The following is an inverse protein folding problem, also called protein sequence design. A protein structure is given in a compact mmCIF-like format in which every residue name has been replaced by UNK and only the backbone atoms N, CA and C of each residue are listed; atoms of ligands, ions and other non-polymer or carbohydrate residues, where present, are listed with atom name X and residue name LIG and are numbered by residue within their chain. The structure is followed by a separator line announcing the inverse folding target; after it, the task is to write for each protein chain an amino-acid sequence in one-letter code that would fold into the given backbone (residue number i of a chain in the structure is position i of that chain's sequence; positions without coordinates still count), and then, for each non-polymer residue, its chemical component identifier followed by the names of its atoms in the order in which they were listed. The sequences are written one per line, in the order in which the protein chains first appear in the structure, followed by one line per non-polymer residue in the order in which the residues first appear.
data_IF_194349028441
#
_entry.id   IF_194349028441
#
_cell.length_a   1.000
_cell.length_b   1.000
_cell.length_c   1.000
_cell.angle_alpha   90.00
_cell.angle_beta   90.00
_cell.angle_gamma   90.00
#
_symmetry.space_group_name_H-M   'P 1'
#
loop_
_entity.id
_entity.type
_entity.pdbx_description
1 polymer ?
#
# COMPACT_ATOMS: atom_id res chain seq x y z
N UNK A 1 38.64 -25.49 -47.17
CA UNK A 1 38.30 -24.10 -47.68
C UNK A 1 37.97 -23.67 -46.00
N UNK A 2 37.98 -22.55 -45.92
CA UNK A 2 37.52 -21.14 -44.47
C UNK A 2 36.50 -21.54 -44.08
N UNK A 3 37.13 -21.44 -42.35
CA UNK A 3 36.94 -21.38 -40.94
C UNK A 3 35.78 -20.20 -41.33
N UNK A 4 34.76 -20.10 -40.31
CA UNK A 4 34.45 -18.60 -39.72
C UNK A 4 33.34 -18.35 -40.04
N UNK A 5 31.96 -18.61 -39.27
CA UNK A 5 31.42 -17.05 -39.03
C UNK A 5 30.77 -17.61 -37.27
N UNK A 6 31.64 -17.00 -36.26
CA UNK A 6 31.25 -16.42 -35.58
C UNK A 6 30.45 -15.32 -35.10
N UNK A 7 28.93 -15.19 -35.47
CA UNK A 7 28.74 -13.57 -35.32
C UNK A 7 27.92 -13.63 -34.49
N UNK A 8 28.43 -12.78 -33.00
CA UNK A 8 27.88 -12.36 -31.76
C UNK A 8 26.46 -12.33 -31.97
N UNK A 9 25.62 -13.16 -30.67
CA UNK A 9 24.46 -13.07 -30.16
C UNK A 9 25.11 -12.28 -28.97
N UNK A 10 25.24 -10.95 -28.56
CA UNK A 10 25.42 -10.07 -27.40
C UNK A 10 23.99 -9.95 -26.88
N UNK A 11 23.32 -10.84 -26.13
CA UNK A 11 22.43 -10.89 -25.64
C UNK A 11 22.81 -10.33 -24.38
N UNK A 12 22.88 -8.57 -24.35
CA UNK A 12 22.83 -8.02 -23.07
C UNK A 12 22.00 -8.30 -22.24
N UNK A 13 22.33 -9.52 -21.17
CA UNK A 13 21.94 -9.94 -19.97
C UNK A 13 22.21 -8.62 -19.46
N UNK A 14 21.27 -7.78 -19.06
CA UNK A 14 21.32 -6.98 -18.03
C UNK A 14 20.50 -7.61 -16.86
N UNK A 15 21.51 -8.50 -16.31
CA UNK A 15 20.61 -8.78 -14.86
C UNK A 15 20.63 -7.32 -14.05
N UNK A 16 19.46 -6.96 -14.45
CA UNK A 16 19.34 -6.25 -13.28
C UNK A 16 18.95 -6.99 -12.04
N UNK A 17 19.91 -7.30 -11.28
CA UNK A 17 19.71 -7.21 -9.45
C UNK A 17 18.73 -6.77 -9.57
N UNK A 18 17.69 -6.94 -9.40
CA UNK A 18 16.54 -5.81 -8.47
C UNK A 18 17.09 -5.39 -7.18
N UNK A 19 17.88 -4.20 -7.45
CA UNK A 19 17.98 -3.61 -5.93
C UNK A 19 17.10 -3.58 -4.73
N UNK A 20 17.14 -3.89 -3.93
CA UNK A 20 16.35 -4.22 -2.78
C UNK A 20 16.35 -3.05 -1.83
N UNK A 21 15.88 -1.72 -2.00
CA UNK A 21 15.77 -1.25 -0.29
C UNK A 21 15.54 -1.81 0.69
N UNK A 22 16.38 -2.46 1.17
CA UNK A 22 16.09 -3.03 2.56
C UNK A 22 15.75 -2.81 3.65
N UNK A 23 15.34 -1.43 3.57
CA UNK A 23 14.66 -0.38 4.55
C UNK A 23 13.28 -0.34 3.56
N UNK A 24 12.82 -0.53 2.30
CA UNK A 24 11.29 -0.54 2.24
C UNK A 24 10.88 -1.82 1.82
N UNK A 25 9.55 -2.12 2.48
CA UNK A 25 9.14 -3.61 1.86
C UNK A 25 9.17 -3.77 0.68
N UNK A 26 9.78 -5.17 0.69
CA UNK A 26 9.79 -5.39 -1.38
C UNK A 26 8.45 -5.10 -1.95
N UNK A 27 8.30 -5.10 -3.01
CA UNK A 27 6.89 -5.38 -3.63
C UNK A 27 6.82 -6.91 -4.88
N UNK A 28 7.75 -7.65 -4.02
CA UNK A 28 7.76 -8.99 -4.67
C UNK A 28 7.58 -9.95 -3.53
N UNK A 29 8.20 -11.51 -4.25
CA UNK A 29 7.62 -12.33 -3.16
C UNK A 29 8.27 -12.64 -1.68
N UNK A 30 9.40 -11.44 -1.64
CA UNK A 30 10.23 -11.53 -0.42
C UNK A 30 9.82 -10.89 0.18
N UNK A 31 8.56 -10.07 0.08
CA UNK A 31 7.95 -8.98 0.95
C UNK A 31 6.72 -9.80 1.73
N UNK A 32 6.58 -11.03 1.38
CA UNK A 32 5.67 -11.49 2.44
C UNK A 32 5.52 -11.99 3.41
N UNK A 33 6.67 -11.73 3.87
CA UNK A 33 7.20 -12.42 5.58
C UNK A 33 7.66 -11.00 5.78
N UNK A 34 7.24 -9.80 5.24
CA UNK A 34 7.99 -8.56 5.97
C UNK A 34 7.03 -7.82 6.86
N UNK A 35 6.65 -7.53 7.80
CA UNK A 35 5.65 -6.71 8.37
C UNK A 35 6.50 -5.50 8.79
N UNK A 36 6.73 -5.03 9.15
CA UNK A 36 7.68 -3.77 9.79
C UNK A 36 9.27 -3.91 9.04
N UNK A 37 9.31 -3.31 8.45
CA UNK A 37 11.23 -3.00 7.66
C UNK A 37 12.09 -3.33 9.10
N UNK A 38 13.16 -3.91 9.12
CA UNK A 38 14.11 -4.07 9.70
C UNK A 38 14.75 -2.79 9.69
N UNK A 39 15.49 -2.41 10.81
CA UNK A 39 17.20 -1.86 10.64
C UNK A 39 18.15 -2.14 10.10
N UNK A 40 18.66 -1.86 9.29
CA UNK A 40 19.78 -2.11 8.37
C UNK A 40 21.11 -1.57 8.06
N UNK A 41 21.87 -2.31 8.09
CA UNK A 41 23.51 -1.65 7.50
C UNK A 41 23.84 -1.33 6.63
N UNK A 42 22.78 -1.35 5.42
CA UNK A 42 23.24 -1.14 4.17
C UNK A 42 23.84 0.21 3.97
N UNK A 43 25.06 0.23 3.75
CA UNK A 43 25.17 1.30 2.82
C UNK A 43 25.27 2.22 2.16
N UNK A 44 25.05 3.59 2.25
CA UNK A 44 25.07 4.15 0.93
C UNK A 44 25.65 3.99 -0.14
N UNK A 45 25.26 3.72 -1.20
CA UNK A 45 26.04 3.33 -2.88
C UNK A 45 25.52 4.66 -3.17
N UNK A 46 24.86 5.38 -3.27
CA UNK A 46 24.63 6.88 -4.53
C UNK A 46 23.04 6.46 -4.14
N UNK A 47 22.56 7.82 -5.21
CA UNK A 47 21.05 8.29 -5.32
C UNK A 47 20.68 6.72 -6.31
N UNK A 48 20.07 6.68 -6.01
CA UNK A 48 18.91 5.44 -6.92
C UNK A 48 17.57 5.57 -6.99
N UNK A 49 17.10 5.31 -8.07
CA UNK A 49 15.53 4.89 -8.25
C UNK A 49 15.48 3.49 -8.75
N UNK A 50 14.29 2.59 -8.04
CA UNK A 50 13.67 1.72 -8.33
C UNK A 50 12.44 2.03 -8.87
N UNK A 51 11.79 1.47 -10.27
CA UNK A 51 10.66 1.27 -10.28
C UNK A 51 10.14 -0.61 -10.19
N UNK A 52 9.26 -0.38 -9.76
CA UNK A 52 7.86 -1.89 -9.54
C UNK A 52 6.72 -1.38 -10.32
N UNK A 53 5.96 -2.66 -10.26
CA UNK A 53 4.81 -2.76 -11.14
C UNK A 53 4.05 -3.97 -10.81
N UNK A 54 2.51 -4.19 -9.92
CA UNK A 54 1.62 -5.15 -10.49
C UNK A 54 0.65 -5.15 -10.98
N UNK A 55 0.29 -6.01 -11.61
CA UNK A 55 -1.33 -6.20 -12.32
C UNK A 55 -2.31 -7.52 -11.70
N UNK A 56 -2.64 -7.47 -11.49
CA UNK A 56 -3.62 -8.32 -11.45
C UNK A 56 -5.17 -8.58 -12.20
N UNK A 57 -5.55 -9.90 -13.13
CA UNK A 57 -6.23 -10.20 -14.09
C UNK A 57 -7.66 -10.67 -12.90
N UNK A 58 -8.32 -10.71 -12.28
CA UNK A 58 -9.61 -11.27 -11.80
C UNK A 58 -10.68 -12.01 -12.21
N UNK A 59 -10.60 -13.45 -11.97
CA UNK A 59 -11.59 -14.46 -12.77
C UNK A 59 -12.38 -14.58 -11.53
N UNK A 60 -13.86 -15.01 -11.56
CA UNK A 60 -14.24 -15.16 -11.19
C UNK A 60 -15.71 -15.93 -11.98
N UNK A 61 -15.96 -17.23 -10.82
CA UNK A 61 -17.01 -17.87 -11.57
C UNK A 61 -17.72 -18.42 -9.94
N UNK A 62 -18.50 -17.16 -9.46
CA UNK A 62 -19.32 -16.95 -8.34
C UNK A 62 -20.60 -17.12 -8.70
N UNK A 63 -21.48 -17.72 -7.46
CA UNK A 63 -22.76 -17.40 -8.15
C UNK A 63 -23.55 -16.79 -6.42
N UNK A 64 -24.68 -16.27 -6.14
CA UNK A 64 -24.75 -15.58 -5.05
C UNK A 64 -26.80 -16.15 -4.85
N UNK A 65 -26.91 -16.22 -3.33
CA UNK A 65 -28.48 -16.19 -2.83
C UNK A 65 -28.73 -15.57 -1.89
N UNK A 66 -29.81 -15.25 -1.70
CA UNK A 66 -30.43 -14.86 -0.24
C UNK A 66 -31.93 -15.07 -0.19
N UNK A 67 -32.45 -14.58 0.89
CA UNK A 67 -33.87 -15.34 1.41
C UNK A 67 -34.71 -15.13 0.28
N UNK A 68 -34.97 -13.91 -0.32
CA UNK A 68 -35.73 -13.14 -1.90
C UNK A 68 -35.45 -13.92 -2.92
N UNK A 69 -34.10 -14.36 -3.21
CA UNK A 69 -33.86 -14.70 -4.51
C UNK A 69 -34.00 -16.71 -4.90
N UNK A 70 -33.99 -16.63 -3.68
CA UNK A 70 -34.76 -18.31 -3.27
C UNK A 70 -36.08 -18.40 -3.30
N UNK A 71 -37.19 -17.79 -3.10
CA UNK A 71 -38.75 -17.62 -3.11
C UNK A 71 -39.01 -18.61 -4.77
N UNK A 72 -40.00 -19.07 -4.84
CA UNK A 72 -40.33 -19.82 -5.36
C UNK A 72 -41.34 -18.76 -6.96
N UNK A 73 -40.64 -18.88 -8.14
CA UNK A 73 -41.20 -17.62 -8.87
C UNK A 73 -40.05 -16.31 -9.16
N UNK A 74 -39.23 -16.18 -8.49
CA UNK A 74 -38.67 -14.97 -8.25
C UNK A 74 -37.34 -14.87 -10.12
N UNK A 75 -37.58 -14.20 -10.19
CA UNK A 75 -36.68 -13.58 -11.28
C UNK A 75 -36.22 -11.72 -11.51
N UNK A 76 -34.95 -11.85 -11.52
CA UNK A 76 -34.48 -10.90 -11.40
C UNK A 76 -35.01 -9.66 -12.80
N UNK A 77 -35.37 -8.41 -12.43
CA UNK A 77 -35.74 -7.58 -13.34
C UNK A 77 -35.29 -6.01 -13.34
N UNK A 78 -34.32 -6.20 -14.28
CA UNK A 78 -33.32 -5.23 -14.49
C UNK A 78 -33.53 -3.95 -14.44
N UNK A 79 -35.19 -3.39 -15.04
CA UNK A 79 -35.36 -2.23 -14.71
C UNK A 79 -35.70 -1.52 -13.59
N UNK A 80 -36.48 -2.73 -12.85
CA UNK A 80 -37.00 -2.18 -11.09
C UNK A 80 -36.59 -3.29 -10.40
N UNK A 81 -35.36 -3.25 -9.94
CA UNK A 81 -34.86 -4.03 -9.16
C UNK A 81 -35.72 -4.38 -7.92
N UNK A 82 -35.99 -5.25 -7.59
CA UNK A 82 -37.22 -5.70 -6.06
C UNK A 82 -35.95 -4.82 -4.65
N UNK A 83 -36.63 -5.31 -3.38
CA UNK A 83 -35.40 -4.63 -2.42
C UNK A 83 -35.19 -5.63 -2.41
N UNK A 84 -33.71 -5.87 -1.16
CA UNK A 84 -32.77 -7.11 -1.61
C UNK A 84 -32.59 -8.60 -2.45
N UNK A 85 -33.10 -8.03 -3.69
CA UNK A 85 -32.94 -8.69 -4.83
C UNK A 85 -31.46 -8.44 -4.94
N UNK A 86 -30.76 -9.92 -5.83
CA UNK A 86 -28.99 -10.02 -5.84
C UNK A 86 -29.51 -10.14 -7.48
N UNK A 87 -28.59 -9.50 -8.10
CA UNK A 87 -28.58 -9.59 -9.84
C UNK A 87 -27.60 -10.52 -10.31
N UNK A 88 -28.22 -11.28 -11.04
CA UNK A 88 -27.70 -12.85 -11.84
C UNK A 88 -26.05 -12.87 -11.93
N UNK A 89 -25.42 -13.63 -11.47
CA UNK A 89 -23.94 -13.40 -12.05
C UNK A 89 -23.40 -14.38 -12.61
N UNK A 90 -22.47 -13.80 -14.26
CA UNK A 90 -21.64 -14.84 -14.84
C UNK A 90 -20.58 -14.90 -14.83
N UNK A 91 -19.85 -16.20 -14.90
CA UNK A 91 -18.38 -16.30 -14.97
C UNK A 91 -17.74 -15.04 -15.63
N UNK A 92 -17.13 -14.26 -15.72
CA UNK A 92 -15.84 -13.51 -15.94
C UNK A 92 -14.06 -12.71 -15.83
N UNK A 93 -13.94 -12.57 -16.48
CA UNK A 93 -13.18 -11.36 -16.19
C UNK A 93 -13.40 -9.93 -15.19
N UNK A 94 -13.04 -9.72 -13.99
CA UNK A 94 -13.23 -8.26 -13.37
C UNK A 94 -12.68 -7.28 -13.92
N UNK A 95 -12.38 -5.47 -13.75
CA UNK A 95 -11.81 -4.96 -13.49
C UNK A 95 -10.53 -4.93 -13.62
N UNK A 96 -9.67 -5.19 -14.52
CA UNK A 96 -7.97 -4.93 -14.24
C UNK A 96 -7.52 -3.84 -13.42
N UNK A 97 -7.32 -4.60 -12.31
CA UNK A 97 -5.91 -3.73 -10.97
C UNK A 97 -4.63 -3.70 -11.52
N UNK A 98 -4.18 -2.45 -11.40
CA UNK A 98 -2.77 -2.15 -11.32
C UNK A 98 -2.07 -1.00 -10.79
N UNK A 99 -0.85 -1.27 -10.50
CA UNK A 99 0.01 -0.37 -8.96
C UNK A 99 1.14 -0.15 -10.08
N UNK A 100 1.93 0.97 -9.77
CA UNK A 100 3.17 1.31 -9.95
C UNK A 100 3.68 1.82 -8.65
N UNK A 101 4.98 1.66 -8.67
CA UNK A 101 5.84 1.66 -7.14
C UNK A 101 7.52 2.54 -8.13
N UNK A 102 7.23 3.63 -6.96
CA UNK A 102 8.69 4.37 -7.49
C UNK A 102 9.09 4.67 -5.79
N UNK A 103 10.68 4.10 -5.80
CA UNK A 103 11.36 4.07 -4.65
C UNK A 103 12.79 4.34 -4.77
N UNK A 104 13.34 5.50 -4.11
CA UNK A 104 14.62 6.49 -4.18
C UNK A 104 15.12 6.51 -3.20
N UNK A 105 16.47 5.83 -3.36
CA UNK A 105 17.20 6.52 -1.99
C UNK A 105 18.13 7.91 -2.15
N UNK A 106 17.82 8.49 -1.38
CA UNK A 106 18.05 9.94 -2.15
C UNK A 106 19.22 10.41 -0.98
N UNK A 107 19.83 9.93 0.00
CA UNK A 107 20.48 10.27 0.37
C UNK A 107 20.95 9.04 1.78
N UNK A 108 22.31 9.15 2.24
CA UNK A 108 22.44 7.88 2.90
C UNK A 108 21.56 8.12 4.69
N UNK A 109 20.60 6.93 4.42
CA UNK A 109 19.55 6.62 5.54
C UNK A 109 18.43 7.40 5.04
N UNK A 110 18.10 8.10 3.90
CA UNK A 110 16.76 8.92 3.44
C UNK A 110 16.18 8.46 2.14
N UNK A 111 15.08 8.22 2.27
CA UNK A 111 14.00 7.18 1.09
C UNK A 111 12.68 7.71 0.72
N UNK A 112 12.75 7.91 -0.44
CA UNK A 112 11.27 8.16 -0.98
C UNK A 112 10.93 6.93 -1.28
N UNK A 113 9.37 6.80 -0.87
CA UNK A 113 8.44 5.94 -1.52
C UNK A 113 7.34 6.19 -1.87
N UNK A 114 6.56 6.24 -3.28
CA UNK A 114 5.68 6.53 -3.84
C UNK A 114 4.88 5.56 -4.65
N UNK A 115 3.78 5.43 -4.20
CA UNK A 115 2.49 4.33 -4.86
C UNK A 115 1.77 5.19 -5.40
N UNK A 116 1.08 4.44 -6.63
CA UNK A 116 0.35 4.75 -7.55
C UNK A 116 -0.79 3.46 -7.77
N UNK A 117 -2.21 4.38 -7.85
CA UNK A 117 -2.91 2.97 -8.77
C UNK A 117 -3.01 3.05 -9.67
N UNK A 118 -2.35 2.58 -10.72
CA UNK A 118 -2.60 3.17 -12.52
C UNK A 118 -4.34 2.60 -12.80
N UNK A 119 -5.30 1.66 -12.35
CA UNK A 119 -5.84 0.95 -12.64
C UNK A 119 -6.95 0.60 -10.79
N UNK A 120 -7.74 1.26 -10.76
CA UNK A 120 -8.47 0.39 -9.52
C UNK A 120 -10.58 0.37 -10.10
N UNK A 121 -11.09 -0.61 -9.04
CA UNK A 121 -12.18 -1.35 -9.25
C UNK A 121 -13.34 -0.03 -8.80
N UNK A 122 -12.91 1.23 -8.03
CA UNK A 122 -13.47 2.82 -7.90
C UNK A 122 -13.11 3.71 -8.42
N UNK A 123 -11.79 3.67 -9.18
CA UNK A 123 -11.32 4.87 -9.88
C UNK A 123 -10.77 4.41 -11.23
N UNK A 124 -11.55 4.54 -12.46
CA UNK A 124 -10.72 4.39 -13.95
C UNK A 124 -9.74 5.74 -14.19
N UNK A 125 -8.84 6.33 -13.53
CA UNK A 125 -8.22 7.16 -13.51
C UNK A 125 -6.99 6.95 -12.53
N UNK A 126 -5.40 7.10 -13.21
CA UNK A 126 -4.29 6.96 -12.40
C UNK A 126 -4.12 8.04 -10.95
N UNK A 127 -4.62 7.43 -9.23
CA UNK A 127 -4.74 8.19 -8.43
C UNK A 127 -3.42 7.50 -7.44
N UNK A 128 -3.11 8.45 -6.58
CA UNK A 128 -1.97 8.17 -5.79
C UNK A 128 -2.30 7.71 -4.07
N UNK A 129 -2.05 6.39 -4.26
CA UNK A 129 -2.67 5.67 -2.83
C UNK A 129 -1.93 6.77 -1.98
N UNK A 130 0.06 7.02 -1.66
CA UNK A 130 0.75 7.26 -0.95
C UNK A 130 1.82 7.45 -1.62
N UNK A 131 2.37 8.50 -0.64
CA UNK A 131 3.99 9.15 -0.56
C UNK A 131 4.42 9.10 0.65
N UNK A 132 5.26 8.48 0.79
CA UNK A 132 6.60 9.18 2.31
C UNK A 132 7.61 9.22 2.28
N UNK A 133 8.40 10.24 3.11
CA UNK A 133 9.75 10.37 3.34
C UNK A 133 9.79 9.07 4.50
N UNK A 134 11.21 8.18 4.64
CA UNK A 134 12.02 7.24 5.23
C UNK A 134 12.70 8.04 5.81
N UNK A 135 13.06 8.10 7.11
CA UNK A 135 14.30 8.57 7.57
C UNK A 135 15.32 7.11 8.60
N UNK A 136 16.19 6.43 8.13
CA UNK A 136 16.69 5.86 8.97
C UNK A 136 17.81 6.52 9.76
N UNK A 137 18.77 7.67 8.77
CA UNK A 137 19.79 8.86 9.36
C UNK A 137 19.44 10.22 8.88
N UNK A 138 19.58 10.77 10.18
CA UNK A 138 19.48 12.31 10.17
C UNK A 138 20.88 12.95 10.30
N UNK A 139 21.87 12.45 10.01
CA UNK A 139 23.21 13.13 10.04
C UNK A 139 23.21 14.49 9.55
N UNK A 140 22.31 15.32 8.79
CA UNK A 140 22.16 16.63 8.05
C UNK A 140 21.51 17.57 9.85
N UNK A 141 21.35 16.88 10.56
CA UNK A 141 21.19 17.44 11.81
C UNK A 141 22.24 18.04 12.81
N UNK A 142 22.28 19.07 13.56
CA UNK A 142 23.56 19.15 14.42
C UNK A 142 24.05 18.96 15.28
N UNK A 143 22.89 17.59 15.60
CA UNK A 143 22.58 17.04 16.95
C UNK A 143 22.95 15.72 17.45
N UNK A 144 24.23 15.46 17.69
CA UNK A 144 24.82 13.87 18.03
C UNK A 144 23.65 13.26 18.46
N UNK A 145 23.36 13.54 19.56
CA UNK A 145 21.83 12.60 20.05
C UNK A 145 20.62 12.50 19.26
N UNK A 146 20.53 13.17 17.93
CA UNK A 146 19.55 12.06 17.19
C UNK A 146 20.08 11.09 16.21
N UNK A 147 21.56 11.10 16.21
CA UNK A 147 22.26 10.03 15.47
C UNK A 147 21.92 9.32 16.22
N UNK A 148 22.10 8.86 17.83
CA UNK A 148 22.30 7.91 18.81
C UNK A 148 20.92 7.50 18.85
N UNK A 149 19.85 8.17 19.03
CA UNK A 149 18.30 7.80 18.70
C UNK A 149 17.97 6.92 17.67
N UNK A 150 18.67 7.49 16.39
CA UNK A 150 18.38 7.41 15.16
C UNK A 150 19.03 5.77 14.65
N UNK A 151 19.79 5.18 15.42
CA UNK A 151 19.75 3.67 15.57
C UNK A 151 19.04 2.70 15.80
N UNK A 152 17.88 2.82 16.47
CA UNK A 152 17.03 2.54 17.49
C UNK A 152 15.68 2.49 16.56
N UNK A 153 15.93 3.92 15.70
CA UNK A 153 14.09 4.63 15.15
C UNK A 153 14.16 4.44 13.86
N UNK A 154 13.06 4.47 13.11
CA UNK A 154 13.04 4.81 11.85
C UNK A 154 11.94 5.66 12.11
N UNK A 155 11.80 7.20 11.04
CA UNK A 155 10.50 7.75 11.11
C UNK A 155 10.00 7.57 9.69
N UNK A 156 8.68 7.94 9.70
CA UNK A 156 7.79 8.20 8.08
C UNK A 156 7.54 9.13 8.31
N UNK A 157 7.42 9.84 7.21
CA UNK A 157 6.28 11.20 7.22
C UNK A 157 5.86 11.44 5.71
N UNK A 158 4.50 11.18 5.36
CA UNK A 158 3.55 11.63 4.57
C UNK A 158 2.47 11.08 4.12
N UNK A 159 1.86 10.35 3.31
CA UNK A 159 0.64 10.05 2.91
C UNK A 159 0.98 8.63 3.38
N UNK A 160 0.33 7.78 4.32
CA UNK A 160 0.97 6.19 4.09
C UNK A 160 -0.48 5.25 4.51
N UNK A 161 -0.45 4.15 4.64
CA UNK A 161 -1.34 3.29 4.88
C UNK A 161 -1.45 3.17 6.29
N UNK A 162 -2.06 3.45 7.06
CA UNK A 162 -2.23 3.14 8.78
C UNK A 162 -1.44 2.31 9.30
N UNK A 163 -0.54 1.81 9.68
CA UNK A 163 0.10 0.55 10.62
C UNK A 163 -0.61 0.25 11.84
N UNK A 164 -1.77 -0.44 11.64
CA UNK A 164 -2.70 -1.00 13.25
C UNK A 164 -2.89 -2.32 12.41
N UNK A 165 -2.86 -3.01 13.05
CA UNK A 165 -2.93 -4.57 13.15
C UNK A 165 -1.70 -5.21 12.26
N UNK A 166 -1.30 -6.32 11.96
CA UNK A 166 -0.59 -6.86 11.08
C UNK A 166 -1.39 -8.11 9.48
N UNK A 167 -2.54 -7.63 9.74
CA UNK A 167 -3.91 -7.84 8.42
C UNK A 167 -3.29 -6.80 7.32
N UNK A 168 -3.19 -5.57 7.14
CA UNK A 168 -2.42 -5.10 6.41
C UNK A 168 -1.55 -5.08 5.42
N UNK A 169 -0.18 -6.15 6.35
CA UNK A 169 0.67 -6.36 5.20
C UNK A 169 0.47 -7.52 4.32
N UNK A 170 -0.54 -8.08 4.91
CA UNK A 170 -0.98 -9.58 4.15
C UNK A 170 -2.42 -9.37 3.18
N UNK A 171 -2.53 -8.21 3.24
CA UNK A 171 -3.89 -7.80 2.18
C UNK A 171 -3.54 -7.88 0.62
N UNK A 172 -4.49 -8.20 0.14
CA UNK A 172 -4.46 -7.69 -1.46
C UNK A 172 -4.82 -6.45 -1.42
N UNK A 173 -3.63 -5.66 -2.01
CA UNK A 173 -3.62 -4.23 -2.57
C UNK A 173 -3.85 -3.92 -3.86
N UNK A 174 -5.05 -4.05 -4.94
CA UNK A 174 -4.83 -3.15 -5.84
C UNK A 174 -4.25 -4.50 -7.05
N UNK A 175 -3.21 -4.38 -7.78
CA UNK A 175 -2.74 -5.04 -8.78
C UNK A 175 -1.95 -5.90 -8.00
N UNK A 176 -1.56 -5.97 -6.55
CA UNK A 176 -0.91 -6.65 -6.01
C UNK A 176 -1.55 -7.51 -4.85
N UNK A 177 -1.89 -8.85 -5.42
CA UNK A 177 -2.15 -9.91 -4.90
C UNK A 177 -1.65 -10.98 -4.41
N UNK A 178 -0.23 -11.28 -4.75
CA UNK A 178 0.00 -12.73 -4.25
C UNK A 178 0.50 -12.52 -2.49
N UNK A 179 0.64 -11.44 -1.79
CA UNK A 179 0.59 -11.68 -0.09
C UNK A 179 -0.20 -11.91 0.47
N UNK A 180 -1.63 -12.24 -0.05
CA UNK A 180 -2.64 -12.50 0.57
C UNK A 180 -3.35 -14.32 -0.44
N UNK A 181 -3.05 -15.16 0.58
CA UNK A 181 -3.45 -16.13 -0.26
C UNK A 181 -4.86 -16.55 -0.67
N UNK A 182 -5.79 -15.80 -0.20
CA UNK A 182 -7.03 -15.67 -0.70
C UNK A 182 -8.13 -14.88 -2.01
N UNK A 183 -6.49 -13.74 -2.51
CA UNK A 183 -6.96 -12.96 -3.23
C UNK A 183 -7.75 -11.89 -2.68
N UNK A 184 -9.08 -11.92 -1.90
CA UNK A 184 -9.87 -11.01 -1.01
C UNK A 184 -9.35 -10.63 0.36
N UNK A 185 -9.99 -9.54 0.89
CA UNK A 185 -9.29 -9.07 1.84
C UNK A 185 -10.72 -9.69 3.13
N UNK A 186 -10.32 -9.24 4.00
CA UNK A 186 -10.91 -9.40 5.39
C UNK A 186 -12.74 -8.91 5.11
N UNK A 187 -13.57 -9.19 5.86
CA UNK A 187 -14.67 -8.49 5.55
C UNK A 187 -15.13 -6.86 6.50
N UNK A 188 -14.01 -7.18 7.68
CA UNK A 188 -13.59 -5.67 8.56
C UNK A 188 -12.11 -5.70 7.96
N UNK A 189 -11.92 -5.39 6.99
CA UNK A 189 -10.53 -4.28 6.54
C UNK A 189 -10.05 -3.50 7.33
N UNK A 190 -8.80 -3.34 7.25
CA UNK A 190 -8.41 -2.39 8.23
C UNK A 190 -6.97 -1.58 7.37
N UNK A 191 -8.08 -1.00 6.49
CA UNK A 191 -7.16 -0.36 5.33
C UNK A 191 -7.69 1.62 4.94
N UNK A 192 -6.51 1.88 5.56
CA UNK A 192 -6.66 3.88 5.23
C UNK A 192 -5.53 4.34 5.13
N UNK A 193 -5.27 5.42 3.95
CA UNK A 193 -4.26 5.86 3.44
C UNK A 193 -4.35 7.27 4.23
N UNK A 194 -3.28 8.14 5.03
CA UNK A 194 -3.37 8.85 6.14
C UNK A 194 -2.28 9.86 6.06
N UNK A 195 -2.64 11.28 5.94
CA UNK A 195 -1.22 12.01 6.47
C UNK A 195 -0.87 12.36 7.83
N UNK A 196 0.66 11.46 8.13
CA UNK A 196 0.67 11.42 9.27
C UNK A 196 2.31 11.44 9.36
N UNK A 197 2.73 11.23 10.61
CA UNK A 197 4.20 10.68 10.85
C UNK A 197 4.14 9.13 11.72
N UNK A 198 4.62 8.40 11.80
CA UNK A 198 5.16 7.22 12.18
C UNK A 198 6.62 7.30 12.45
N UNK A 199 6.89 6.33 13.92
CA UNK A 199 7.91 6.21 14.33
C UNK A 199 8.12 4.31 14.74
N UNK A 200 8.35 3.56 14.62
CA UNK A 200 9.01 2.46 14.88
C UNK A 200 10.58 1.91 15.41
N UNK A 201 9.95 1.85 16.39
CA UNK A 201 11.58 1.60 17.67
C UNK A 201 11.65 0.29 17.70
N UNK A 202 13.34 0.10 17.23
CA UNK A 202 13.76 -1.57 17.52
C UNK A 202 14.35 -1.60 18.33
N UNK A 203 13.59 -2.94 19.61
CA UNK A 203 14.30 -3.62 20.42
C UNK A 203 14.93 -4.42 20.63
N UNK A 204 15.72 -5.18 20.43
CA UNK A 204 16.12 -6.66 20.13
C UNK A 204 14.80 -6.98 19.01
N UNK A 205 14.49 -8.43 19.18
CA UNK A 205 13.68 -9.19 18.48
C UNK A 205 12.33 -7.96 18.19
N UNK A 206 11.61 -7.25 18.98
CA UNK A 206 10.40 -6.28 19.19
C UNK A 206 10.63 -5.06 18.56
N UNK A 207 9.17 -4.77 17.59
CA UNK A 207 9.61 -3.46 17.26
C UNK A 207 7.60 -2.64 17.49
N UNK A 208 8.10 -1.57 18.36
CA UNK A 208 7.34 -0.44 18.62
C UNK A 208 6.99 0.56 17.75
N UNK A 209 5.44 0.74 17.45
CA UNK A 209 5.23 1.31 16.76
C UNK A 209 4.00 2.29 17.33
N UNK A 210 4.42 3.46 16.66
CA UNK A 210 3.33 4.81 16.77
C UNK A 210 3.76 5.79 15.82
N UNK A 211 2.31 6.42 15.40
CA UNK A 211 2.01 7.39 14.71
C UNK A 211 0.85 8.32 15.23
N UNK A 212 1.11 9.60 14.76
CA UNK A 212 -0.12 10.21 14.48
C UNK A 212 -0.07 10.73 12.95
N UNK A 213 -1.90 10.76 12.98
CA UNK A 213 -2.19 11.04 11.72
C UNK A 213 -3.25 12.15 11.27
N UNK A 214 -3.42 12.66 11.00
CA UNK A 214 -4.50 13.37 10.55
C UNK A 214 -5.89 12.40 10.78
N UNK A 215 -6.61 11.69 10.48
CA UNK A 215 -7.54 10.57 10.72
C UNK A 215 -8.37 10.62 9.30
N UNK A 216 -7.56 11.34 8.01
CA UNK A 216 -8.41 11.42 6.94
C UNK A 216 -7.72 10.53 5.83
N UNK A 217 -8.77 9.91 5.16
CA UNK A 217 -8.52 9.16 3.78
C UNK A 217 -8.66 10.33 2.57
N UNK A 218 -9.81 11.46 2.45
CA UNK A 218 -9.68 11.96 1.56
C UNK A 218 -9.66 13.23 2.53
N UNK A 219 -8.40 14.04 2.33
CA UNK A 219 -7.73 15.57 2.35
C UNK A 219 -9.06 16.63 2.12
N UNK A 220 -9.71 17.08 3.36
CA UNK A 220 -10.38 18.30 2.56
C UNK A 220 -10.02 19.21 3.68
N UNK A 221 -10.05 20.67 3.09
CA UNK A 221 -9.03 21.88 3.55
C UNK A 221 -10.42 22.59 3.95
N UNK A 222 -11.74 22.45 3.29
CA UNK A 222 -13.07 23.18 3.79
C UNK A 222 -13.16 23.22 5.81
N UNK A 223 -13.76 24.51 5.94
CA UNK A 223 -13.99 24.33 7.57
C UNK A 223 -15.57 23.13 7.53
N UNK A 224 -15.37 22.82 8.37
CA UNK A 224 -16.57 21.61 9.24
C UNK A 224 -17.81 22.12 9.57
N UNK A 225 -18.55 22.46 8.82
CA UNK A 225 -19.66 23.15 8.97
C UNK A 225 -20.73 22.23 9.66
N UNK A 226 -20.74 22.65 11.41
CA UNK A 226 -21.57 22.11 12.25
C UNK A 226 -23.13 22.59 11.55
N UNK A 227 -23.70 23.27 11.16
CA UNK A 227 -24.88 23.96 10.82
C UNK A 227 -25.54 22.55 10.42
N UNK A 228 -24.77 21.86 8.96
CA UNK A 228 -25.34 20.53 8.17
C UNK A 228 -25.60 19.30 9.24
N UNK A 229 -26.56 18.66 8.20
CA UNK A 229 -27.29 17.71 8.66
C UNK A 229 -26.27 16.68 8.73
N UNK A 230 -25.70 16.36 7.56
CA UNK A 230 -24.19 15.75 7.82
C UNK A 230 -23.44 15.59 8.91
N UNK A 231 -22.82 17.22 9.30
CA UNK A 231 -21.89 17.04 9.77
C UNK A 231 -22.20 17.73 11.48
N UNK A 232 -23.85 17.63 11.83
CA UNK A 232 -24.25 18.35 13.11
C UNK A 232 -23.25 17.67 14.08
N UNK A 233 -22.74 16.42 14.39
CA UNK A 233 -22.43 15.75 15.50
C UNK A 233 -21.08 15.90 15.51
N UNK A 234 -20.42 16.79 14.97
CA UNK A 234 -19.12 17.08 14.73
C UNK A 234 -18.83 18.08 15.84
N UNK A 235 -17.58 18.35 16.51
CA UNK A 235 -16.97 19.22 17.00
C UNK A 235 -16.80 20.03 16.54
N UNK A 236 -16.24 20.06 14.95
CA UNK A 236 -16.44 21.39 13.84
C UNK A 236 -14.84 21.50 13.94
N UNK A 237 -14.16 20.76 14.40
CA UNK A 237 -12.45 20.36 14.48
C UNK A 237 -11.78 18.89 13.76
N UNK A 238 -10.61 19.18 13.21
CA UNK A 238 -10.32 17.71 12.82
C UNK A 238 -9.58 17.66 13.59
N UNK A 239 -9.67 16.24 14.81
CA UNK A 239 -8.89 15.83 15.47
C UNK A 239 -7.98 14.74 15.15
N UNK A 240 -6.83 14.50 15.11
CA UNK A 240 -5.67 13.76 14.93
C UNK A 240 -6.04 12.15 15.58
N UNK A 241 -5.64 11.15 14.49
CA UNK A 241 -5.69 9.63 14.85
C UNK A 241 -4.16 9.54 15.70
N UNK A 242 -4.01 8.71 16.94
CA UNK A 242 -3.32 7.81 17.39
C UNK A 242 -3.12 6.90 17.39
N UNK A 243 -2.11 5.99 16.64
CA UNK A 243 -2.29 4.85 16.65
C UNK A 243 -0.58 4.12 17.49
N UNK A 244 -0.91 3.02 18.23
CA UNK A 244 0.24 1.86 18.72
C UNK A 244 0.08 0.67 18.59
N UNK A 245 1.27 0.36 18.33
CA UNK A 245 0.95 -1.25 18.00
C UNK A 245 2.47 -1.72 19.16
N UNK A 246 2.77 -2.91 18.74
CA UNK A 246 3.31 -3.65 19.51
C UNK A 246 4.08 -4.86 18.37
#
# INVERSE_FOLDING_TARGET
MKMKQRGLLLAATLLASGMMFAQLRPTNKDGINVFETPKTETEFEGFNVQLGGALTLPFSMLDHSNTVTRESGYSYDYANPAANSLVPLTSGFGLPQANLYIKSNLSDGIYLNFELYLASRHHNETWVKGGFLQFEKMEFLPWDFVDEIMKYTTIKVGQFDVNYGDAHFRRSDGGLTFYNPFMENHIMDEFATEIGAEVDVHVGDFILVGAVTNGKLNNDLTKIDTTRAQTKYSNGVHNPAWIGKL
#
